data_IF_502687199910
#
_entry.id   IF_502687199910
#
_cell.length_a   1.000
_cell.length_b   1.000
_cell.length_c   1.000
_cell.angle_alpha   90.00
_cell.angle_beta   90.00
_cell.angle_gamma   90.00
#
_symmetry.space_group_name_H-M   'P 1'
#
loop_
_entity.id
_entity.type
_entity.pdbx_description
1 polymer ?
#
# COMPACT_ATOMS: atom_id res chain seq x y z
N UNK A 1 -46.06 -39.81 -19.38
CA UNK A 1 -44.88 -39.92 -18.15
C UNK A 1 -43.99 -38.89 -18.55
N UNK A 2 -43.89 -37.81 -17.49
CA UNK A 2 -42.76 -36.64 -17.32
C UNK A 2 -41.71 -37.78 -16.28
N UNK A 3 -40.50 -37.08 -16.11
CA UNK A 3 -39.60 -36.55 -16.81
C UNK A 3 -38.21 -36.14 -16.18
N UNK A 4 -36.99 -36.71 -17.09
CA UNK A 4 -35.21 -36.55 -16.34
C UNK A 4 -34.59 -35.64 -16.77
N UNK A 5 -34.87 -34.06 -16.59
CA UNK A 5 -33.43 -32.90 -16.97
C UNK A 5 -32.71 -33.03 -15.99
N UNK A 6 -31.54 -33.13 -17.30
CA UNK A 6 -30.30 -33.50 -15.95
C UNK A 6 -29.68 -32.02 -15.96
N UNK A 7 -30.08 -31.76 -14.74
CA UNK A 7 -29.32 -30.15 -13.77
C UNK A 7 -28.29 -30.91 -14.27
N UNK A 8 -27.55 -29.90 -14.70
CA UNK A 8 -26.35 -29.30 -14.74
C UNK A 8 -25.73 -28.40 -13.70
N UNK A 9 -25.14 -28.74 -12.62
CA UNK A 9 -24.67 -28.57 -11.07
C UNK A 9 -23.90 -27.17 -11.67
N UNK A 10 -24.35 -25.72 -12.47
CA UNK A 10 -23.22 -24.90 -11.89
C UNK A 10 -22.56 -24.67 -10.60
N UNK A 11 -21.68 -24.90 -10.91
CA UNK A 11 -20.37 -24.84 -9.38
C UNK A 11 -20.85 -23.17 -9.27
N UNK A 12 -21.51 -22.80 -8.32
CA UNK A 12 -21.13 -21.23 -7.34
C UNK A 12 -19.68 -21.30 -6.83
N UNK A 13 -19.02 -20.45 -8.27
CA UNK A 13 -17.93 -20.11 -7.22
C UNK A 13 -18.55 -18.95 -6.24
N UNK A 14 -18.27 -19.69 -4.74
CA UNK A 14 -18.76 -18.87 -3.64
C UNK A 14 -17.45 -17.81 -3.19
N UNK A 15 -17.72 -16.55 -2.65
CA UNK A 15 -16.73 -15.99 -2.35
C UNK A 15 -15.85 -15.05 -3.66
N UNK A 16 -16.70 -14.48 -4.05
CA UNK A 16 -16.05 -12.92 -4.34
C UNK A 16 -15.35 -12.51 -2.65
N UNK A 17 -14.19 -11.95 -2.63
CA UNK A 17 -13.69 -10.94 -1.71
C UNK A 17 -14.63 -9.78 -1.26
N UNK A 18 -15.63 -9.69 0.01
CA UNK A 18 -16.09 -8.42 0.31
C UNK A 18 -15.32 -7.32 -0.13
N UNK A 19 -15.90 -6.58 -1.03
CA UNK A 19 -15.40 -5.08 -2.02
C UNK A 19 -15.20 -4.57 -0.46
N UNK A 20 -14.17 -3.70 -0.33
CA UNK A 20 -13.86 -3.17 0.79
C UNK A 20 -15.31 -2.06 1.20
N UNK A 21 -16.09 -2.41 1.95
CA UNK A 21 -17.11 -1.69 2.71
C UNK A 21 -16.51 -0.55 2.92
N UNK A 22 -17.30 0.37 1.65
CA UNK A 22 -17.01 1.81 2.22
C UNK A 22 -17.72 2.36 3.60
N UNK A 23 -16.54 2.36 4.11
CA UNK A 23 -16.41 2.37 5.80
C UNK A 23 -17.00 4.13 5.79
N UNK A 24 -18.19 3.88 6.72
CA UNK A 24 -18.50 5.52 6.88
C UNK A 24 -17.62 6.23 7.37
N UNK A 25 -17.80 7.39 7.39
CA UNK A 25 -16.94 8.75 7.51
C UNK A 25 -16.34 8.47 9.61
N UNK A 26 -14.84 7.79 9.63
CA UNK A 26 -14.88 7.57 11.06
C UNK A 26 -13.91 8.92 11.31
N UNK A 27 -14.25 9.33 12.52
CA UNK A 27 -13.51 10.40 13.36
C UNK A 27 -11.87 9.69 13.26
N UNK A 28 -10.65 9.94 12.61
CA UNK A 28 -9.25 9.13 13.07
C UNK A 28 -8.70 10.42 13.90
N UNK A 29 -9.42 11.24 14.39
CA UNK A 29 -8.92 11.86 15.34
C UNK A 29 -8.22 11.67 16.40
N UNK A 30 -9.32 10.51 17.49
CA UNK A 30 -9.14 9.64 17.70
C UNK A 30 -8.20 8.41 17.46
N UNK A 31 -6.80 8.12 18.49
CA UNK A 31 -5.77 7.75 18.39
C UNK A 31 -6.15 6.11 18.39
N UNK A 32 -7.38 5.70 19.15
CA UNK A 32 -7.81 4.36 19.28
C UNK A 32 -8.65 3.94 18.46
N UNK A 33 -9.50 4.85 17.50
CA UNK A 33 -10.36 4.34 15.90
C UNK A 33 -8.98 4.23 15.15
N UNK A 34 -8.23 4.77 15.12
CA UNK A 34 -7.48 4.90 14.09
C UNK A 34 -5.97 3.53 14.01
N UNK A 35 -5.61 3.38 15.54
CA UNK A 35 -5.21 2.11 15.88
C UNK A 35 -6.22 0.75 15.50
N UNK A 36 -7.14 0.58 15.49
CA UNK A 36 -7.72 -0.52 15.36
C UNK A 36 -7.85 -0.95 14.03
N UNK A 37 -7.63 0.39 13.30
CA UNK A 37 -7.97 0.00 11.57
C UNK A 37 -6.54 -0.10 11.01
N UNK A 38 -5.54 0.22 11.56
CA UNK A 38 -4.37 0.17 11.54
C UNK A 38 -3.64 -1.54 11.72
N UNK A 39 -4.41 -1.60 12.68
CA UNK A 39 -4.25 -3.21 13.14
C UNK A 39 -4.88 -4.20 12.02
N UNK A 40 -6.12 -3.81 11.83
CA UNK A 40 -7.37 -4.67 10.89
C UNK A 40 -6.15 -4.54 9.18
N UNK A 41 -5.43 -3.45 8.93
CA UNK A 41 -4.90 -3.36 7.51
C UNK A 41 -3.64 -4.34 7.87
N UNK A 42 -2.84 -4.00 9.36
CA UNK A 42 -1.76 -4.43 9.12
C UNK A 42 -1.38 -6.31 9.11
N UNK A 43 -2.80 -6.92 9.75
CA UNK A 43 -3.36 -8.27 10.23
C UNK A 43 -3.68 -8.84 8.63
N UNK A 44 -4.63 -7.79 7.91
CA UNK A 44 -5.27 -8.47 6.74
C UNK A 44 -4.24 -8.62 5.30
N UNK A 45 -2.60 -8.09 5.71
CA UNK A 45 -1.42 -8.10 4.30
C UNK A 45 -0.07 -8.46 5.12
N UNK A 46 -0.16 -8.63 7.12
CA UNK A 46 1.12 -9.60 7.55
C UNK A 46 0.74 -11.32 6.39
N UNK A 47 1.74 -11.73 5.66
CA UNK A 47 2.37 -12.81 5.52
C UNK A 47 2.86 -13.95 6.51
N UNK A 48 4.11 -12.71 6.83
CA UNK A 48 4.78 -13.32 7.79
C UNK A 48 4.64 -12.35 9.42
N UNK A 49 5.49 -11.55 9.17
CA UNK A 49 4.94 -10.23 10.80
C UNK A 49 4.17 -9.46 10.23
N UNK A 50 3.52 -8.66 11.47
CA UNK A 50 2.72 -7.70 11.59
C UNK A 50 3.44 -6.52 11.88
N UNK A 51 3.38 -5.68 10.55
CA UNK A 51 4.12 -4.33 10.40
C UNK A 51 3.82 -2.96 10.11
N UNK A 52 4.15 -1.72 10.66
CA UNK A 52 3.07 -1.19 9.70
C UNK A 52 3.21 -0.95 8.47
N UNK A 53 1.70 -0.35 8.39
CA UNK A 53 1.60 -0.54 7.39
C UNK A 53 2.10 0.44 6.12
N UNK A 54 2.49 0.58 5.15
CA UNK A 54 3.37 1.15 4.12
C UNK A 54 2.18 2.04 3.87
N UNK A 55 3.22 3.92 3.26
CA UNK A 55 2.22 4.82 2.78
C UNK A 55 1.86 4.30 1.17
N UNK A 56 2.69 3.57 0.46
CA UNK A 56 2.17 3.43 -0.73
C UNK A 56 0.92 1.77 -0.59
N UNK A 57 1.05 1.27 0.23
CA UNK A 57 -0.05 0.39 0.52
C UNK A 57 -1.60 0.67 1.05
N UNK A 58 -1.41 2.29 1.76
CA UNK A 58 -2.58 2.92 2.23
C UNK A 58 -3.08 3.67 1.27
N UNK A 59 -2.13 4.14 0.12
CA UNK A 59 -2.77 4.56 -1.36
C UNK A 59 -3.49 3.53 -2.07
N UNK A 60 -2.81 2.59 -2.53
CA UNK A 60 -3.45 1.74 -2.95
C UNK A 60 -5.02 0.87 -2.29
N UNK A 61 -4.96 1.38 -1.05
CA UNK A 61 -6.05 0.73 -0.28
C UNK A 61 -7.11 1.91 -0.33
N UNK A 62 -6.99 2.91 -1.16
CA UNK A 62 -8.11 4.25 -1.22
C UNK A 62 -7.86 4.72 0.47
N UNK A 63 -7.15 4.59 0.89
CA UNK A 63 -7.07 5.12 2.57
C UNK A 63 -6.48 6.23 2.65
N UNK A 64 -6.97 7.51 1.90
CA UNK A 64 -5.82 8.65 2.05
C UNK A 64 -5.85 9.43 3.17
N UNK A 65 -7.56 8.90 4.06
CA UNK A 65 -7.90 9.40 5.35
C UNK A 65 -7.04 8.97 6.46
N UNK A 66 -6.69 7.88 6.21
CA UNK A 66 -5.84 7.49 7.27
C UNK A 66 -4.28 8.30 7.31
N UNK A 67 -4.05 8.55 6.28
CA UNK A 67 -2.37 8.75 5.59
C UNK A 67 -2.42 10.55 6.15
N UNK A 68 -3.73 11.16 5.91
CA UNK A 68 -3.72 12.51 7.08
C UNK A 68 -4.06 12.55 7.88
N UNK A 69 -4.79 11.88 8.44
CA UNK A 69 -4.75 11.67 9.88
C UNK A 69 -3.80 11.57 10.65
N UNK A 70 -2.60 9.87 10.19
CA UNK A 70 -1.29 10.11 10.45
C UNK A 70 -0.65 11.46 10.63
N UNK A 71 -0.19 11.88 9.34
CA UNK A 71 0.97 12.93 9.46
C UNK A 71 0.22 13.98 9.53
N UNK A 72 -0.75 14.82 10.31
CA UNK A 72 -1.54 15.75 10.79
C UNK A 72 -1.98 15.86 12.06
N UNK A 73 -2.65 14.86 13.11
CA UNK A 73 -2.91 14.65 13.79
C UNK A 73 -2.10 13.93 15.48
N UNK A 74 -1.52 12.52 14.81
CA UNK A 74 -0.75 11.36 15.37
C UNK A 74 1.00 11.66 15.22
N UNK A 75 1.41 12.89 14.60
CA UNK A 75 3.08 13.06 14.70
C UNK A 75 3.53 12.07 13.52
N UNK A 76 2.79 11.79 12.82
CA UNK A 76 3.21 10.91 11.40
C UNK A 76 3.85 9.18 11.69
N UNK A 77 4.00 8.49 10.65
CA UNK A 77 4.23 7.10 10.91
C UNK A 77 4.64 6.90 11.66
N UNK A 78 6.15 6.94 12.27
CA UNK A 78 7.27 7.13 13.26
C UNK A 78 6.46 6.76 14.48
N UNK A 79 5.90 7.62 14.98
CA UNK A 79 5.04 8.45 16.42
C UNK A 79 4.42 7.29 16.72
N UNK A 80 3.39 7.11 15.41
CA UNK A 80 2.28 5.87 15.66
C UNK A 80 2.57 4.49 15.75
N UNK A 81 3.88 4.09 15.07
CA UNK A 81 4.30 2.71 15.11
C UNK A 81 5.31 3.01 16.52
N UNK A 82 5.67 3.30 17.07
CA UNK A 82 6.23 3.45 18.30
C UNK A 82 4.94 2.96 19.39
N UNK A 83 3.80 3.92 18.77
CA UNK A 83 2.93 3.80 20.23
C UNK A 83 2.22 2.41 19.94
N UNK A 84 2.35 1.95 18.81
CA UNK A 84 1.55 0.72 18.63
C UNK A 84 2.52 -0.92 19.05
N UNK A 85 4.23 -0.17 19.05
CA UNK A 85 5.28 -1.34 19.21
C UNK A 85 5.24 -2.04 17.78
N UNK A 86 4.89 -1.37 16.93
CA UNK A 86 4.68 -2.25 15.57
C UNK A 86 6.28 -1.61 14.75
N UNK A 87 7.28 -3.20 14.03
CA UNK A 87 8.43 -2.55 13.56
C UNK A 87 8.21 -1.52 12.15
N UNK A 88 9.16 -0.72 12.02
CA UNK A 88 8.94 -0.29 10.61
C UNK A 88 10.21 -0.47 9.73
N UNK A 89 9.86 -1.51 8.73
CA UNK A 89 10.85 -2.08 8.07
C UNK A 89 11.59 -0.61 7.07
N UNK A 90 12.32 -0.64 7.80
CA UNK A 90 13.18 0.60 6.73
C UNK A 90 14.35 -0.36 5.99
N UNK A 91 13.68 -0.59 4.93
CA UNK A 91 14.71 -1.17 3.57
C UNK A 91 16.02 -0.17 3.50
N UNK A 92 16.80 0.39 4.07
CA UNK A 92 18.69 1.08 4.28
C UNK A 92 18.80 0.83 3.04
N UNK A 93 19.41 -0.59 2.62
CA UNK A 93 19.89 -1.45 1.67
C UNK A 93 18.87 -0.96 0.22
N UNK A 94 17.70 -0.92 0.25
CA UNK A 94 16.87 -0.30 -0.67
C UNK A 94 17.25 1.17 -1.49
N UNK A 95 17.19 2.22 -0.51
CA UNK A 95 17.22 3.07 -0.63
C UNK A 95 18.50 3.92 -0.93
N UNK A 96 19.41 3.35 -0.89
CA UNK A 96 21.16 3.31 -1.44
C UNK A 96 20.90 3.09 -2.35
N UNK A 97 20.75 1.79 -3.04
CA UNK A 97 20.52 1.28 -4.13
C UNK A 97 19.69 2.28 -5.22
N UNK A 98 18.19 2.65 -4.62
CA UNK A 98 18.00 3.65 -5.21
C UNK A 98 18.16 4.98 -6.25
N UNK A 99 19.15 5.96 -4.60
CA UNK A 99 19.81 7.00 -5.15
C UNK A 99 20.46 6.13 -6.25
N UNK A 100 21.71 5.28 -5.97
CA UNK A 100 22.35 5.10 -6.78
C UNK A 100 22.26 5.04 -8.35
N UNK A 101 21.11 4.37 -8.34
CA UNK A 101 20.21 4.51 -9.88
C UNK A 101 19.74 5.60 -10.64
N UNK A 102 18.94 6.39 -9.34
CA UNK A 102 18.49 7.52 -10.06
C UNK A 102 19.53 8.29 -10.62
N UNK A 103 21.02 8.81 -10.35
CA UNK A 103 21.89 9.30 -10.48
C UNK A 103 22.81 8.76 -11.60
N UNK A 104 22.93 7.58 -11.94
CA UNK A 104 23.38 6.70 -12.74
C UNK A 104 22.13 6.88 -14.41
N UNK A 105 21.10 7.03 -14.26
CA UNK A 105 20.28 7.38 -15.21
C UNK A 105 20.49 9.15 -15.28
N UNK A 106 19.99 9.94 -14.78
CA UNK A 106 20.24 11.47 -14.86
C UNK A 106 21.59 11.35 -15.05
N UNK A 107 22.67 10.49 -15.39
CA UNK A 107 23.85 10.90 -15.87
C UNK A 107 24.16 10.25 -17.16
N UNK A 108 23.30 9.25 -17.79
CA UNK A 108 22.79 8.43 -18.82
C UNK A 108 22.32 9.56 -19.80
N UNK A 109 21.51 10.06 -19.19
CA UNK A 109 20.29 11.08 -19.91
C UNK A 109 21.17 12.40 -20.71
N UNK A 110 21.93 13.16 -19.67
CA UNK A 110 22.52 14.32 -20.09
C UNK A 110 23.58 13.69 -21.02
N UNK A 111 24.21 12.65 -20.99
CA UNK A 111 25.43 11.75 -22.26
C UNK A 111 24.59 11.94 -23.34
N UNK A 112 23.69 11.18 -23.68
CA UNK A 112 22.68 10.89 -24.73
C UNK A 112 22.23 12.25 -25.08
N UNK A 113 21.33 13.33 -24.45
CA UNK A 113 21.52 14.90 -24.92
C UNK A 113 22.65 15.57 -25.90
N UNK A 114 23.60 14.88 -24.91
CA UNK A 114 25.06 15.91 -25.55
C UNK A 114 25.60 14.73 -27.01
N UNK A 115 25.37 13.83 -27.34
CA UNK A 115 25.40 12.72 -27.93
C UNK A 115 24.37 13.36 -29.24
N UNK A 116 22.95 13.01 -28.88
CA UNK A 116 22.43 13.94 -29.95
C UNK A 116 22.37 15.80 -30.40
N UNK A 117 23.34 16.63 -29.55
CA UNK A 117 23.95 17.59 -30.19
C UNK A 117 25.17 17.46 -31.10
N UNK A 118 25.33 16.65 -30.42
CA UNK A 118 27.14 16.34 -31.06
C UNK A 118 26.79 15.32 -32.72
N UNK A 119 25.59 14.84 -33.21
CA UNK A 119 25.40 14.27 -34.25
C UNK A 119 24.19 14.70 -34.89
N UNK A 120 24.88 16.40 -35.25
CA UNK A 120 24.49 16.95 -36.55
C UNK A 120 25.10 17.17 -37.41
N UNK A 121 25.06 15.74 -38.30
CA UNK A 121 25.64 15.70 -39.76
C UNK A 121 24.23 15.04 -40.60
#
# INVERSE_FOLDING_TARGET
MLPLYRRVLVRACSTLPPAPEVLAPKNYGDFNTLAAELRAIAKAQAKKRVEMPDTLLLKSLERNDLIHAIRKKHGGFVAVAQKLSLPIVTNATGTEVHKKLAVRQKRRRARLIDLKKHNVF
#
